data_IF_821514807662
#
_entry.id   IF_821514807662
#
_cell.length_a   1.000
_cell.length_b   1.000
_cell.length_c   1.000
_cell.angle_alpha   90.00
_cell.angle_beta   90.00
_cell.angle_gamma   90.00
#
_symmetry.space_group_name_H-M   'P 1'
#
loop_
_entity.id
_entity.type
_entity.pdbx_description
1 polymer ?
#
# COMPACT_ATOMS: atom_id res chain seq x y z
N UNK A 1 8.65 20.40 12.92
CA UNK A 1 7.75 20.09 11.48
C UNK A 1 6.97 18.85 11.21
N UNK A 2 5.78 18.67 11.52
CA UNK A 2 5.35 17.04 11.24
C UNK A 2 4.87 17.22 9.65
N UNK A 3 5.86 15.91 9.62
CA UNK A 3 5.91 15.08 8.62
C UNK A 3 4.26 14.86 8.10
N UNK A 4 3.83 15.48 6.78
CA UNK A 4 2.29 14.74 6.72
C UNK A 4 2.67 13.59 6.51
N UNK A 5 1.63 13.07 6.46
CA UNK A 5 1.33 11.67 6.27
C UNK A 5 1.85 11.17 5.09
N UNK A 6 2.78 10.29 4.70
CA UNK A 6 2.89 9.72 3.85
C UNK A 6 1.90 9.08 3.01
N UNK A 7 1.08 9.90 2.02
CA UNK A 7 -0.10 9.14 2.15
C UNK A 7 0.58 8.46 1.17
N UNK A 8 -0.13 6.98 0.39
CA UNK A 8 0.40 5.80 -0.21
C UNK A 8 -0.93 5.75 -1.52
N UNK A 9 -0.38 5.83 -2.38
CA UNK A 9 -1.59 5.86 -3.42
C UNK A 9 -2.98 4.59 -3.23
N UNK A 10 -3.86 4.92 -3.63
CA UNK A 10 -5.23 4.25 -2.73
C UNK A 10 -5.37 3.06 -3.68
N UNK A 11 -5.03 3.02 -4.63
CA UNK A 11 -5.11 1.66 -5.45
C UNK A 11 -3.52 0.99 -5.48
N UNK A 12 -3.56 -0.68 -5.25
CA UNK A 12 -2.91 -1.86 -5.45
C UNK A 12 -2.36 -1.28 -6.98
N UNK A 13 -3.38 -1.82 -8.03
CA UNK A 13 -3.34 -1.53 -9.22
C UNK A 13 -4.19 -0.98 -9.98
N UNK A 14 -3.89 0.33 -10.73
CA UNK A 14 -5.21 1.11 -11.31
C UNK A 14 -5.88 0.16 -12.41
N UNK A 15 -7.10 -0.30 -12.37
CA UNK A 15 -8.16 -0.50 -13.30
C UNK A 15 -8.59 0.24 -14.23
N UNK A 16 -7.98 -0.06 -15.42
CA UNK A 16 -7.99 0.93 -16.48
C UNK A 16 -9.18 0.95 -17.30
N UNK A 17 -9.91 -0.22 -17.41
CA UNK A 17 -11.10 -0.54 -18.19
C UNK A 17 -12.12 0.15 -17.04
N UNK A 18 -12.18 0.14 -16.07
CA UNK A 18 -13.32 0.67 -14.96
C UNK A 18 -12.87 1.93 -14.97
N UNK A 19 -12.21 2.55 -15.65
CA UNK A 19 -12.47 4.30 -15.59
C UNK A 19 -13.67 4.57 -16.55
N UNK A 20 -14.51 5.47 -15.84
CA UNK A 20 -14.90 6.34 -16.87
C UNK A 20 -14.37 7.61 -17.12
N UNK A 21 -14.73 7.94 -18.46
CA UNK A 21 -14.56 9.12 -19.45
C UNK A 21 -12.99 8.62 -20.23
N UNK A 22 -12.22 9.40 -20.89
CA UNK A 22 -11.21 9.25 -21.94
C UNK A 22 -10.19 8.79 -21.27
N UNK A 23 -9.26 8.15 -21.25
CA UNK A 23 -7.84 7.93 -20.80
C UNK A 23 -6.81 7.66 -21.25
N UNK A 24 -7.24 8.56 -22.83
CA UNK A 24 -6.07 8.48 -23.92
C UNK A 24 -4.94 9.48 -23.58
N UNK A 25 -5.60 10.48 -22.69
CA UNK A 25 -4.46 11.68 -21.91
C UNK A 25 -3.34 10.96 -20.89
N UNK A 26 -4.22 9.47 -20.22
CA UNK A 26 -3.15 9.18 -18.97
C UNK A 26 -1.97 8.66 -19.66
N UNK A 27 -1.07 9.33 -18.77
CA UNK A 27 0.30 8.66 -18.80
C UNK A 27 0.32 7.25 -18.62
N UNK A 28 1.03 6.65 -19.53
CA UNK A 28 1.24 4.92 -19.32
C UNK A 28 2.35 4.38 -20.31
N UNK A 29 3.19 3.87 -19.82
CA UNK A 29 4.23 2.68 -20.28
C UNK A 29 4.88 2.56 -19.08
N UNK A 30 6.18 1.95 -20.03
CA UNK A 30 7.16 0.98 -18.83
C UNK A 30 7.84 2.14 -17.54
N UNK A 31 7.95 1.28 -16.30
CA UNK A 31 7.93 2.12 -15.31
C UNK A 31 9.56 2.81 -15.36
N UNK A 32 10.03 3.00 -16.12
CA UNK A 32 11.63 3.57 -16.50
C UNK A 32 10.99 4.83 -16.68
N UNK A 33 9.88 4.68 -17.87
CA UNK A 33 9.53 6.06 -18.24
C UNK A 33 8.62 6.84 -17.30
N UNK A 34 8.00 6.05 -16.46
CA UNK A 34 7.25 6.88 -15.53
C UNK A 34 8.21 7.36 -14.41
N UNK A 35 9.57 7.20 -14.31
CA UNK A 35 10.35 7.47 -13.28
C UNK A 35 10.77 8.53 -13.84
N UNK A 36 11.09 8.58 -15.07
CA UNK A 36 11.57 10.31 -16.01
C UNK A 36 10.69 11.04 -15.56
N UNK A 37 9.18 10.90 -15.83
CA UNK A 37 8.14 11.51 -16.02
C UNK A 37 7.94 12.19 -13.93
N UNK A 38 8.43 11.45 -13.43
CA UNK A 38 8.32 11.58 -12.10
C UNK A 38 9.37 12.65 -11.62
N UNK A 39 10.39 12.60 -12.12
CA UNK A 39 12.08 13.12 -12.13
C UNK A 39 11.51 14.60 -12.27
N UNK A 40 11.24 14.61 -13.64
CA UNK A 40 10.75 15.90 -14.37
C UNK A 40 9.61 16.75 -13.30
N UNK A 41 8.57 16.15 -13.19
CA UNK A 41 7.67 16.70 -12.47
C UNK A 41 7.71 16.79 -10.73
N UNK A 42 8.66 16.74 -9.98
CA UNK A 42 8.86 16.43 -8.77
C UNK A 42 7.97 15.33 -8.14
N UNK A 43 7.59 14.22 -8.75
CA UNK A 43 6.68 13.07 -8.30
C UNK A 43 7.47 11.91 -7.44
N UNK A 44 6.55 12.09 -6.44
CA UNK A 44 7.42 10.46 -5.94
C UNK A 44 7.48 9.37 -6.48
N UNK A 45 8.12 8.80 -6.44
CA UNK A 45 8.39 7.45 -7.18
C UNK A 45 7.17 6.33 -7.08
N UNK A 46 6.78 6.91 -5.24
CA UNK A 46 5.78 5.46 -4.65
C UNK A 46 4.65 5.72 -5.66
N UNK A 47 4.46 6.84 -6.10
CA UNK A 47 2.85 7.26 -7.11
C UNK A 47 3.00 6.45 -8.06
N UNK A 48 3.99 5.65 -9.03
CA UNK A 48 3.95 4.78 -9.95
C UNK A 48 3.40 3.86 -9.49
N UNK A 49 2.18 3.32 -9.79
CA UNK A 49 1.42 2.47 -9.62
C UNK A 49 1.40 1.36 -10.93
N UNK A 50 1.01 0.21 -11.09
CA UNK A 50 0.86 -0.34 -12.03
C UNK A 50 -0.57 -0.30 -12.23
N UNK A 51 -0.80 -0.64 -13.63
CA UNK A 51 -2.15 -0.84 -14.40
C UNK A 51 -2.62 -2.34 -14.79
N UNK A 52 -3.91 -2.71 -14.87
CA UNK A 52 -4.35 -3.54 -15.89
C UNK A 52 -5.67 -2.83 -16.52
N UNK A 53 -5.32 -3.36 -17.88
CA UNK A 53 -6.40 -3.16 -19.16
C UNK A 53 -6.68 -4.53 -19.82
N UNK A 54 -7.77 -4.79 -20.43
CA UNK A 54 -8.10 -5.58 -21.54
C UNK A 54 -7.12 -5.86 -22.57
N UNK A 55 -6.32 -4.51 -22.76
CA UNK A 55 -5.25 -4.35 -23.99
C UNK A 55 -3.89 -4.19 -23.19
N UNK A 56 -3.60 -4.73 -21.85
CA UNK A 56 -2.26 -5.27 -21.43
C UNK A 56 -2.05 -4.28 -20.20
N UNK A 57 -1.19 -4.43 -19.95
CA UNK A 57 -0.57 -4.46 -18.53
C UNK A 57 0.97 -3.45 -18.56
N UNK A 58 0.54 -2.52 -17.76
CA UNK A 58 2.11 -1.66 -17.61
C UNK A 58 2.01 -0.37 -16.27
N UNK A 59 2.71 0.48 -16.41
CA UNK A 59 2.69 1.49 -14.97
C UNK A 59 2.02 2.98 -15.23
N UNK A 60 1.59 3.67 -14.39
CA UNK A 60 0.84 4.65 -14.54
C UNK A 60 1.28 5.47 -13.02
N UNK A 61 0.88 6.96 -13.20
CA UNK A 61 1.41 7.50 -11.79
C UNK A 61 -0.03 8.10 -11.30
N UNK A 62 -0.33 7.53 -10.20
CA UNK A 62 -1.40 7.88 -9.52
C UNK A 62 -1.07 8.71 -8.00
N UNK A 63 -2.39 9.96 -7.91
CA UNK A 63 -2.06 10.77 -6.97
C UNK A 63 -2.52 10.06 -5.35
N UNK A 64 -1.91 10.24 -4.72
CA UNK A 64 -1.83 10.16 -3.22
C UNK A 64 -2.67 10.49 -2.44
N UNK A 65 -3.19 11.68 -2.80
CA UNK A 65 -4.27 12.28 -1.81
C UNK A 65 -5.09 11.31 -1.50
N UNK A 66 -5.60 11.74 0.14
CA UNK A 66 -6.62 11.50 1.08
C UNK A 66 -7.90 11.59 0.17
N UNK A 67 -8.58 10.74 -0.68
CA UNK A 67 -9.64 10.76 -1.43
C UNK A 67 -10.71 9.68 -0.17
N UNK A 68 -12.06 10.75 0.11
CA UNK A 68 -12.86 9.99 0.73
C UNK A 68 -13.78 9.24 -0.29
N UNK A 69 -13.60 9.61 -1.32
CA UNK A 69 -14.11 8.86 -2.27
C UNK A 69 -13.42 8.10 -3.20
N UNK A 70 -11.80 7.26 -2.77
CA UNK A 70 -11.37 6.66 -3.33
C UNK A 70 -11.63 5.13 -3.95
N UNK A 71 -12.73 4.80 -3.30
CA UNK A 71 -13.20 3.35 -4.49
C UNK A 71 -14.43 3.94 -5.24
N UNK A 72 -14.56 5.26 -5.19
CA UNK A 72 -15.42 5.32 -6.55
C UNK A 72 -14.31 6.43 -7.33
N UNK A 73 -13.56 6.74 -6.89
CA UNK A 73 -12.39 8.15 -8.19
C UNK A 73 -11.04 7.39 -7.82
N UNK A 74 -10.42 7.73 -8.96
CA UNK A 74 -9.03 7.56 -9.06
C UNK A 74 -8.12 8.74 -9.86
N UNK A 75 -7.27 9.53 -9.00
CA UNK A 75 -6.13 10.31 -9.78
C UNK A 75 -5.52 10.05 -10.43
N UNK A 76 -5.37 10.57 -11.88
CA UNK A 76 -4.26 9.66 -12.96
C UNK A 76 -3.69 10.92 -12.99
N UNK A 77 -2.18 11.41 -13.77
CA UNK A 77 -1.26 12.00 -14.17
C UNK A 77 -1.30 11.87 -15.34
N UNK A 78 -1.97 13.31 -16.31
CA UNK A 78 -1.74 13.20 -17.59
C UNK A 78 -0.71 13.94 -18.82
N UNK A 79 -0.94 13.75 -19.71
CA UNK A 79 0.34 13.67 -21.16
C UNK A 79 0.55 15.56 -20.65
N UNK A 80 -0.90 16.35 -20.64
CA UNK A 80 -0.44 17.65 -20.08
C UNK A 80 0.06 18.01 -18.89
N UNK A 81 0.33 17.58 -18.31
CA UNK A 81 1.08 17.58 -16.88
C UNK A 81 0.22 18.27 -15.25
N UNK A 82 -0.76 17.62 -14.97
CA UNK A 82 -1.30 17.63 -14.42
C UNK A 82 -2.49 16.79 -13.81
N UNK A 83 -2.67 16.29 -12.60
CA UNK A 83 -3.36 15.02 -11.87
C UNK A 83 -4.84 15.33 -12.48
N UNK A 84 -5.42 14.63 -13.19
CA UNK A 84 -7.34 14.37 -13.33
C UNK A 84 -7.74 13.40 -12.95
N UNK A 85 -8.77 13.86 -11.96
CA UNK A 85 -9.87 12.86 -11.55
C UNK A 85 -10.92 12.10 -12.28
N UNK A 86 -10.72 10.60 -12.05
CA UNK A 86 -11.71 9.62 -12.78
C UNK A 86 -12.74 9.06 -12.20
N UNK A 87 -13.91 8.95 -12.33
CA UNK A 87 -14.72 8.20 -11.66
C UNK A 87 -14.52 6.73 -12.27
N UNK A 88 -14.86 5.94 -11.21
CA UNK A 88 -14.07 4.34 -11.25
C UNK A 88 -16.30 4.13 -11.27
N UNK A 89 -16.43 2.95 -12.56
CA UNK A 89 -17.49 2.19 -12.81
C UNK A 89 -18.14 1.72 -11.35
N UNK A 90 -19.34 1.11 -11.15
CA UNK A 90 -19.99 0.50 -10.16
C UNK A 90 -19.24 -1.08 -10.13
N UNK A 91 -18.89 -1.64 -8.83
CA UNK A 91 -18.44 -2.50 -8.56
C UNK A 91 -16.54 -2.82 -8.68
N UNK A 92 -16.11 -1.47 -9.54
CA UNK A 92 -14.54 -1.12 -9.59
C UNK A 92 -14.32 -0.79 -7.99
N UNK A 93 -14.97 -0.78 -7.49
CA UNK A 93 -14.93 -0.17 -5.40
C UNK A 93 -14.14 -1.70 -4.53
N UNK A 94 -14.16 -2.54 -5.71
CA UNK A 94 -13.49 -3.74 -4.91
C UNK A 94 -12.43 -4.13 -5.37
N UNK A 95 -11.39 -3.56 -6.31
CA UNK A 95 -10.56 -4.04 -6.97
C UNK A 95 -9.70 -3.36 -5.66
N UNK A 96 -8.78 -4.00 -4.96
CA UNK A 96 -7.56 -3.87 -4.57
C UNK A 96 -6.95 -2.37 -3.82
N UNK A 97 -8.00 -1.97 -3.41
CA UNK A 97 -8.19 -0.36 -3.12
C UNK A 97 -7.53 -1.19 -1.59
N UNK A 98 -6.17 0.10 -1.31
CA UNK A 98 -5.14 -0.20 -0.09
C UNK A 98 -5.83 0.69 1.20
N UNK A 99 -6.03 -0.12 2.16
CA UNK A 99 -7.05 0.71 3.04
C UNK A 99 -5.35 1.45 3.85
N UNK A 100 -6.07 2.74 4.03
CA UNK A 100 -4.86 3.80 4.67
C UNK A 100 -3.99 2.94 6.06
N UNK A 101 -2.65 3.06 5.80
CA UNK A 101 -1.53 2.68 7.07
C UNK A 101 -2.64 2.61 8.99
N UNK A 102 -2.97 4.02 9.07
CA UNK A 102 -3.45 4.47 10.12
C UNK A 102 -4.65 3.84 10.47
N UNK A 103 -5.53 3.60 9.73
CA UNK A 103 -7.11 2.50 9.56
C UNK A 103 -6.57 1.53 10.25
N UNK A 104 -5.44 0.73 9.21
CA UNK A 104 -4.57 -1.01 9.74
C UNK A 104 -4.19 -0.29 11.28
N UNK A 105 -3.73 0.96 12.24
CA UNK A 105 -2.98 0.45 13.12
C UNK A 105 -3.99 0.77 14.26
N UNK A 106 -5.47 1.81 13.59
CA UNK A 106 -6.37 1.82 14.46
C UNK A 106 -6.89 0.43 14.86
N UNK A 107 -7.56 -0.45 13.84
CA UNK A 107 -7.82 -1.94 13.77
C UNK A 107 -6.92 -2.57 14.71
N UNK A 108 -5.63 -2.74 14.54
CA UNK A 108 -4.84 -3.71 15.19
C UNK A 108 -4.75 -2.87 16.55
N UNK A 109 -4.24 -1.84 16.92
CA UNK A 109 -4.81 -1.29 18.53
C UNK A 109 -6.06 -1.57 19.19
N UNK A 110 -7.20 -1.66 18.27
CA UNK A 110 -8.56 -2.13 18.78
C UNK A 110 -8.03 -3.24 18.92
N UNK A 111 -7.99 -4.18 18.31
CA UNK A 111 -7.79 -5.81 18.26
C UNK A 111 -7.01 -6.09 19.66
N UNK A 112 -5.57 -5.29 20.07
CA UNK A 112 -4.63 -5.32 21.14
C UNK A 112 -5.00 -5.22 22.70
N UNK A 113 -6.29 -4.35 22.36
CA UNK A 113 -6.89 -3.85 23.53
C UNK A 113 -7.83 -4.68 24.53
N UNK A 114 -8.50 -6.07 22.75
CA UNK A 114 -9.52 -6.66 23.87
C UNK A 114 -8.63 -7.72 24.37
N UNK A 115 -7.01 -8.04 24.33
CA UNK A 115 -6.33 -9.11 25.17
C UNK A 115 -5.48 -8.32 26.06
N UNK A 116 -4.80 -9.81 26.92
CA UNK A 116 -4.17 -8.93 27.96
C UNK A 116 -2.48 -8.70 27.13
N UNK A 117 -1.77 -7.65 27.79
CA UNK A 117 -0.28 -7.75 27.38
C UNK A 117 0.19 -9.12 27.59
N UNK A 118 0.98 -9.55 26.35
CA UNK A 118 1.96 -10.81 26.59
C UNK A 118 1.45 -11.85 25.96
N UNK A 119 -0.21 -11.87 25.35
CA UNK A 119 -0.92 -13.10 24.76
C UNK A 119 -0.18 -13.11 23.46
N UNK A 120 -0.35 -14.29 22.77
CA UNK A 120 -0.10 -14.68 21.50
C UNK A 120 -0.95 -13.71 20.36
N UNK A 121 -2.21 -13.49 21.05
CA UNK A 121 -2.32 -12.05 19.56
C UNK A 121 -2.16 -11.18 19.98
N UNK A 122 -1.92 -9.98 21.54
CA UNK A 122 -1.61 -9.07 21.22
C UNK A 122 -0.16 -8.94 20.73
N UNK A 123 1.00 -10.06 20.34
CA UNK A 123 2.11 -10.09 20.20
C UNK A 123 2.12 -10.54 18.63
N UNK A 124 0.82 -11.37 18.18
CA UNK A 124 0.59 -11.33 16.52
C UNK A 124 -0.11 -9.53 16.19
N UNK A 125 -0.68 -9.21 16.67
CA UNK A 125 -1.44 -7.95 16.47
C UNK A 125 -0.31 -6.73 15.94
N UNK A 126 0.95 -6.71 17.39
CA UNK A 126 2.16 -5.58 17.69
C UNK A 126 3.02 -6.07 16.15
N UNK A 127 3.52 -7.22 16.54
CA UNK A 127 4.34 -7.99 15.48
C UNK A 127 3.82 -7.47 13.77
N UNK A 128 2.68 -7.68 13.28
CA UNK A 128 2.11 -7.31 12.15
C UNK A 128 2.11 -5.68 12.03
N UNK A 129 1.74 -5.18 13.08
CA UNK A 129 1.95 -3.84 13.10
C UNK A 129 3.09 -3.28 12.81
N UNK A 130 4.21 -3.94 13.06
CA UNK A 130 5.50 -3.40 12.59
C UNK A 130 5.84 -3.86 11.10
N UNK A 131 5.75 -4.66 11.20
CA UNK A 131 6.19 -5.07 9.73
C UNK A 131 5.06 -4.13 9.05
N UNK A 132 4.02 -3.89 9.21
CA UNK A 132 2.98 -2.76 7.69
C UNK A 132 4.10 -1.90 7.88
N UNK A 133 4.73 -1.52 8.67
CA UNK A 133 5.34 -0.07 9.31
C UNK A 133 6.40 -0.51 8.00
N UNK A 134 7.32 -1.45 8.19
CA UNK A 134 8.36 -1.61 7.75
C UNK A 134 8.28 -1.37 5.84
N UNK A 135 7.29 -2.15 5.95
CA UNK A 135 6.48 -1.96 4.36
C UNK A 135 6.02 -0.71 3.78
N UNK A 136 5.38 -0.19 4.81
CA UNK A 136 5.47 1.16 4.47
C UNK A 136 6.09 2.09 4.40
N UNK A 137 7.49 2.50 5.29
CA UNK A 137 9.30 2.70 5.29
C UNK A 137 9.47 2.71 3.64
N UNK A 138 9.66 1.04 3.37
CA UNK A 138 10.24 0.42 2.07
C UNK A 138 9.45 1.71 0.98
N UNK A 139 7.86 1.34 0.55
CA UNK A 139 7.03 1.80 -0.13
C UNK A 139 7.62 3.53 -0.06
N UNK A 140 7.46 4.20 0.84
CA UNK A 140 8.11 5.73 0.97
C UNK A 140 9.01 5.67 -0.33
N UNK A 141 9.74 5.04 0.44
CA UNK A 141 11.53 5.37 -0.90
C UNK A 141 11.17 4.72 -2.62
N UNK A 142 10.10 4.13 -2.35
CA UNK A 142 9.95 3.62 -3.77
C UNK A 142 10.33 1.85 -4.07
N UNK A 143 10.67 1.39 -2.58
CA UNK A 143 10.70 0.48 -3.04
C UNK A 143 9.98 -0.41 -3.28
N UNK A 144 9.93 -2.00 -3.75
CA UNK A 144 9.07 -2.76 -4.28
C UNK A 144 9.07 -4.13 -3.68
N UNK A 145 10.53 -3.69 -3.03
CA UNK A 145 11.08 -5.43 -1.94
C UNK A 145 11.59 -5.19 -0.65
N UNK A 146 11.54 -5.36 -0.18
CA UNK A 146 11.58 -6.02 1.90
C UNK A 146 12.49 -6.71 1.63
N UNK A 147 13.45 -6.83 2.43
CA UNK A 147 14.79 -7.68 2.97
C UNK A 147 13.70 -8.65 4.02
N UNK A 148 13.55 -10.09 3.65
CA UNK A 148 13.06 -11.00 4.11
C UNK A 148 13.89 -10.95 5.68
N UNK A 149 14.93 -10.73 5.96
CA UNK A 149 15.87 -10.64 7.43
C UNK A 149 14.96 -9.66 7.89
N UNK A 150 14.73 -8.69 8.14
CA UNK A 150 14.04 -7.84 8.59
C UNK A 150 13.12 -8.35 9.27
N UNK A 151 12.08 -8.69 8.26
CA UNK A 151 10.91 -9.62 8.83
C UNK A 151 11.15 -10.55 9.79
N UNK A 152 11.93 -11.40 9.46
CA UNK A 152 12.44 -12.76 10.22
C UNK A 152 13.12 -12.13 11.64
N UNK A 153 13.75 -10.84 11.52
CA UNK A 153 14.29 -10.57 13.10
C UNK A 153 12.99 -9.73 13.67
N UNK A 154 11.93 -8.69 12.96
CA UNK A 154 10.34 -8.75 13.79
C UNK A 154 9.79 -10.06 14.25
N UNK A 155 9.77 -11.00 13.48
CA UNK A 155 9.18 -11.97 13.24
C UNK A 155 9.72 -12.93 15.20
N UNK A 156 11.04 -12.97 14.92
CA UNK A 156 11.88 -13.52 15.83
C UNK A 156 11.89 -13.28 17.14
N UNK A 157 11.54 -11.78 17.01
CA UNK A 157 11.89 -11.02 18.22
C UNK A 157 10.51 -11.44 19.24
N UNK A 158 9.53 -10.89 18.92
CA UNK A 158 8.29 -11.25 19.08
C UNK A 158 7.46 -12.43 19.43
N UNK A 159 7.72 -13.71 18.34
CA UNK A 159 6.83 -14.58 18.40
C UNK A 159 7.95 -16.26 18.94
N UNK A 160 9.17 -15.52 19.19
CA UNK A 160 9.47 -17.14 19.17
C UNK A 160 9.84 -17.68 20.74
N UNK A 161 9.06 -17.01 21.60
CA UNK A 161 9.07 -17.69 22.81
C UNK A 161 7.63 -18.26 23.01
N UNK A 162 6.81 -18.41 22.39
CA UNK A 162 5.45 -18.68 21.64
C UNK A 162 5.79 -20.26 21.42
N UNK A 163 6.37 -19.53 20.39
CA UNK A 163 6.77 -21.10 19.54
C UNK A 163 7.59 -21.98 20.18
N UNK A 164 8.72 -21.88 20.70
CA UNK A 164 9.34 -22.62 21.98
C UNK A 164 8.35 -23.43 22.67
N UNK A 165 7.66 -22.62 23.21
CA UNK A 165 6.80 -23.15 24.51
C UNK A 165 6.07 -23.67 23.84
N UNK A 166 5.69 -23.32 22.66
CA UNK A 166 4.53 -24.53 22.00
C UNK A 166 5.48 -25.93 21.49
N UNK A 167 6.45 -25.74 20.75
CA UNK A 167 7.31 -26.98 20.62
C UNK A 167 7.82 -27.63 21.87
N UNK A 168 8.13 -27.40 22.84
CA UNK A 168 8.50 -27.45 24.47
C UNK A 168 7.06 -29.00 24.73
N UNK A 169 6.08 -28.08 24.92
CA UNK A 169 4.94 -29.10 25.10
C UNK A 169 4.66 -30.73 24.84
N UNK A 170 5.40 -30.81 22.62
CA UNK A 170 5.22 -32.26 22.77
C UNK A 170 6.30 -32.94 23.30
N UNK A 171 7.27 -32.44 24.11
CA UNK A 171 8.23 -33.21 24.73
C UNK A 171 8.12 -33.75 26.54
N UNK A 172 6.53 -33.49 26.70
CA UNK A 172 6.27 -34.01 28.19
C UNK A 172 5.36 -34.73 28.01
#
# INVERSE_FOLDING_TARGET
MRRAPTLTPPHRTVPMDYIDGDTSQVVRGLRYDMLLICREHNIPRKHITPYVSRWGYGFTIQGADYDPDKHRHVNLWTKQGYMQRFRLKAGAAEYRTLMHLPDYDRLLGAVERDYSPGSLTAELTATLAQVLQLWAAAKNDGDNTIDLRQIDEIVAARLNHFVRAWLSQDNT
#
